data_IF_303326048993
#
_entry.id   IF_303326048993
#
_cell.length_a   1.000
_cell.length_b   1.000
_cell.length_c   1.000
_cell.angle_alpha   90.00
_cell.angle_beta   90.00
_cell.angle_gamma   90.00
#
_symmetry.space_group_name_H-M   'P 1'
#
loop_
_entity.id
_entity.type
_entity.pdbx_description
1 polymer ?
#
# COMPACT_ATOMS: atom_id res chain seq x y z
N UNK A 1 14.45 55.88 2.36
CA UNK A 1 14.78 54.23 2.43
C UNK A 1 13.70 53.96 2.85
N UNK A 2 12.33 53.69 2.52
CA UNK A 2 11.51 52.74 3.09
C UNK A 2 10.75 52.03 2.01
N UNK A 3 10.77 51.66 0.71
CA UNK A 3 9.84 51.61 -0.04
C UNK A 3 10.63 50.09 -0.82
N UNK A 4 11.71 49.59 -1.00
CA UNK A 4 12.24 48.36 -1.30
C UNK A 4 11.92 47.04 0.25
N UNK A 5 11.26 47.63 1.39
CA UNK A 5 11.28 46.06 1.97
C UNK A 5 9.43 45.83 1.93
N UNK A 6 8.82 46.15 1.18
CA UNK A 6 7.58 45.64 0.62
C UNK A 6 7.90 44.97 -0.55
N UNK A 7 9.35 44.58 -1.29
CA UNK A 7 9.08 43.11 -2.38
C UNK A 7 9.97 42.05 -2.24
N UNK A 8 10.43 42.18 -0.77
CA UNK A 8 11.08 40.70 -0.48
C UNK A 8 10.15 39.92 0.52
N UNK A 9 8.70 40.28 0.93
CA UNK A 9 7.58 39.31 1.49
C UNK A 9 6.94 38.62 0.49
N UNK A 10 6.68 38.95 -0.55
CA UNK A 10 5.83 38.17 -1.39
C UNK A 10 6.09 37.03 -2.40
N UNK A 11 7.84 36.69 -1.77
CA UNK A 11 8.34 35.19 -2.93
C UNK A 11 8.51 34.25 -2.16
N UNK A 12 7.82 34.24 -1.14
CA UNK A 12 8.36 33.27 0.05
C UNK A 12 6.68 32.18 0.14
N UNK A 13 5.68 32.30 -0.59
CA UNK A 13 4.38 32.18 -0.67
C UNK A 13 4.64 31.04 -1.76
N UNK A 14 5.60 30.15 -2.52
CA UNK A 14 5.01 29.95 -3.91
C UNK A 14 5.69 28.29 -3.34
N UNK A 15 6.45 27.88 -2.29
CA UNK A 15 7.05 26.29 -2.31
C UNK A 15 6.33 25.51 -1.53
N UNK A 16 5.05 25.49 -1.22
CA UNK A 16 4.13 24.70 -0.23
C UNK A 16 3.01 23.30 -1.49
N UNK A 17 3.35 23.73 -2.45
CA UNK A 17 2.39 22.41 -3.26
C UNK A 17 2.62 21.48 -3.89
N UNK A 18 4.67 21.19 -4.08
CA UNK A 18 4.88 20.46 -4.51
C UNK A 18 5.00 18.74 -3.93
N UNK A 19 4.44 18.84 -2.71
CA UNK A 19 3.91 17.35 -1.93
C UNK A 19 3.04 16.53 -2.42
N UNK A 20 1.95 17.31 -2.81
CA UNK A 20 0.56 16.61 -3.11
C UNK A 20 0.83 15.40 -4.48
N UNK A 21 1.65 15.73 -5.61
CA UNK A 21 1.34 15.20 -6.97
C UNK A 21 2.18 14.22 -6.65
N UNK A 22 3.47 14.07 -6.85
CA UNK A 22 4.29 12.86 -5.83
C UNK A 22 2.95 11.34 -5.25
N UNK A 23 2.51 12.10 -3.97
CA UNK A 23 1.26 11.32 -3.02
C UNK A 23 0.39 10.58 -4.17
N UNK A 24 -0.20 10.77 -5.10
CA UNK A 24 -1.18 11.05 -6.38
C UNK A 24 -0.68 9.71 -7.18
N UNK A 25 1.02 10.10 -7.69
CA UNK A 25 1.54 9.23 -8.59
C UNK A 25 1.95 8.18 -7.67
N UNK A 26 2.41 7.67 -6.53
CA UNK A 26 2.30 6.84 -6.06
C UNK A 26 1.36 5.91 -5.83
N UNK A 27 0.61 6.71 -5.70
CA UNK A 27 -0.90 6.09 -5.09
C UNK A 27 -1.60 5.00 -6.35
N UNK A 28 -1.35 5.56 -7.40
CA UNK A 28 -1.53 4.81 -9.04
C UNK A 28 -0.45 3.63 -9.10
N UNK A 29 0.66 3.76 -9.00
CA UNK A 29 1.74 3.03 -8.66
C UNK A 29 1.63 1.65 -7.75
N UNK A 30 0.99 1.96 -6.97
CA UNK A 30 0.46 0.75 -5.81
C UNK A 30 -0.56 -0.03 -5.95
N UNK A 31 -1.99 1.17 -6.50
CA UNK A 31 -3.04 0.23 -6.87
C UNK A 31 -2.83 -0.68 -8.13
N UNK A 32 -2.10 -0.59 -9.03
CA UNK A 32 -1.85 -1.36 -10.34
C UNK A 32 -0.89 -2.27 -9.76
N UNK A 33 0.03 -2.02 -9.33
CA UNK A 33 0.94 -2.87 -8.30
C UNK A 33 -0.11 -4.11 -7.39
N UNK A 34 -1.05 -3.73 -6.77
CA UNK A 34 -2.22 -4.47 -6.01
C UNK A 34 -3.38 -5.11 -7.04
N UNK A 35 -3.29 -4.40 -8.08
CA UNK A 35 -4.36 -5.26 -9.05
C UNK A 35 -4.00 -6.26 -9.96
N UNK A 36 -2.33 -6.00 -10.03
CA UNK A 36 -1.43 -7.45 -10.84
C UNK A 36 -1.41 -8.58 -10.05
N UNK A 37 -1.19 -8.22 -8.84
CA UNK A 37 -0.99 -9.27 -7.52
C UNK A 37 -1.98 -10.02 -7.32
N UNK A 38 -3.35 -9.25 -7.03
CA UNK A 38 -4.41 -9.92 -6.60
C UNK A 38 -5.12 -10.92 -7.97
N UNK A 39 -4.69 -10.23 -8.80
CA UNK A 39 -5.13 -11.04 -9.83
C UNK A 39 -4.81 -12.34 -10.38
N UNK A 40 -3.22 -12.65 -9.89
CA UNK A 40 -1.94 -13.67 -10.09
C UNK A 40 -2.38 -14.46 -8.83
N UNK A 41 -3.00 -14.13 -7.61
CA UNK A 41 -3.04 -14.58 -6.42
C UNK A 41 -4.34 -15.35 -6.77
N UNK A 42 -5.47 -14.46 -7.63
CA UNK A 42 -6.83 -15.20 -8.13
C UNK A 42 -6.83 -16.18 -8.91
N UNK A 43 -6.07 -16.39 -9.44
CA UNK A 43 -5.70 -16.87 -11.18
C UNK A 43 -5.09 -18.19 -10.60
N UNK A 44 -4.21 -18.62 -9.24
CA UNK A 44 -3.85 -19.49 -8.39
C UNK A 44 -4.58 -20.35 -7.40
N UNK A 45 -5.02 -19.50 -6.76
CA UNK A 45 -5.89 -19.40 -5.25
C UNK A 45 -7.70 -19.71 -5.69
N UNK A 46 -8.28 -19.15 -6.77
CA UNK A 46 -9.13 -19.51 -7.05
C UNK A 46 -10.52 -18.77 -5.82
N UNK A 47 -9.97 -17.85 -5.47
CA UNK A 47 -10.88 -16.83 -5.33
C UNK A 47 -12.10 -15.99 -5.78
N UNK A 48 -13.34 -15.70 -5.21
CA UNK A 48 -14.10 -14.91 -6.18
C UNK A 48 -13.72 -13.57 -6.66
N UNK A 49 -14.43 -13.18 -7.53
CA UNK A 49 -14.59 -11.66 -7.80
C UNK A 49 -14.71 -10.88 -6.78
N UNK A 50 -15.82 -11.06 -6.12
CA UNK A 50 -16.01 -10.28 -5.12
C UNK A 50 -14.94 -10.15 -4.00
N UNK A 51 -14.61 -10.98 -3.61
CA UNK A 51 -13.29 -11.37 -2.84
C UNK A 51 -11.96 -10.62 -3.32
N UNK A 52 -11.94 -10.99 -4.45
CA UNK A 52 -10.97 -9.88 -5.20
C UNK A 52 -10.89 -8.56 -5.54
N UNK A 53 -12.12 -7.94 -5.48
CA UNK A 53 -12.51 -6.36 -5.35
C UNK A 53 -11.77 -5.97 -3.68
N UNK A 54 -12.30 -7.13 -2.71
CA UNK A 54 -12.12 -6.65 -0.90
C UNK A 54 -10.91 -6.97 -1.18
N UNK A 55 -10.20 -7.57 -1.57
CA UNK A 55 -8.26 -7.92 -1.47
C UNK A 55 -7.85 -7.18 -2.39
N UNK A 56 -8.29 -5.96 -2.89
CA UNK A 56 -7.47 -4.98 -3.71
C UNK A 56 -7.63 -4.07 -2.56
N UNK A 57 -8.72 -3.93 -2.43
CA UNK A 57 -8.72 -2.76 -1.56
C UNK A 57 -7.59 -2.63 -0.42
N UNK A 58 -8.38 -4.23 0.56
CA UNK A 58 -7.54 -4.32 1.65
C UNK A 58 -5.78 -4.27 1.58
N UNK A 59 -5.28 -4.84 0.68
CA UNK A 59 -3.59 -4.79 0.03
C UNK A 59 -3.31 -3.11 -0.02
N UNK A 60 -4.19 -2.67 -1.12
CA UNK A 60 -3.85 -0.86 -1.17
C UNK A 60 -3.27 -0.33 0.34
N UNK A 61 -5.07 -0.58 1.05
CA UNK A 61 -5.00 0.38 2.28
C UNK A 61 -3.73 -0.39 3.19
N UNK A 62 -3.34 -1.18 3.46
CA UNK A 62 -2.50 -1.84 3.89
C UNK A 62 -0.47 -1.10 3.42
N UNK A 63 -0.73 -1.00 2.48
CA UNK A 63 0.28 -0.64 1.68
C UNK A 63 0.56 0.93 1.80
N UNK A 64 -0.45 1.69 1.65
CA UNK A 64 -0.70 2.91 2.04
C UNK A 64 -0.39 3.36 3.21
N UNK A 65 -0.73 2.74 4.64
CA UNK A 65 -0.60 2.72 5.69
C UNK A 65 0.92 2.24 6.09
N UNK A 66 1.46 1.50 5.15
CA UNK A 66 2.87 0.85 5.83
C UNK A 66 4.11 2.12 5.20
N UNK A 67 3.59 2.81 3.76
CA UNK A 67 4.11 3.88 3.38
C UNK A 67 4.04 5.00 4.45
N UNK A 68 3.07 5.08 4.84
CA UNK A 68 2.68 6.52 6.02
C UNK A 68 3.83 5.65 7.16
N UNK A 69 3.90 5.02 7.89
CA UNK A 69 4.55 4.01 9.18
C UNK A 69 5.70 4.46 8.67
N UNK A 70 6.51 4.16 7.45
CA UNK A 70 8.10 4.29 7.42
C UNK A 70 8.57 5.69 7.18
N UNK A 71 7.72 6.67 6.66
CA UNK A 71 7.74 7.95 6.46
C UNK A 71 7.41 9.01 7.67
N UNK A 72 6.93 8.29 8.71
CA UNK A 72 7.11 8.79 10.24
C UNK A 72 8.83 8.88 11.30
N UNK A 73 9.26 10.27 11.04
CA UNK A 73 10.03 10.40 11.67
C UNK A 73 10.66 10.02 13.07
N UNK A 74 8.94 10.38 13.72
CA UNK A 74 9.26 9.92 15.57
C UNK A 74 8.33 8.73 15.64
N UNK A 75 8.27 8.08 14.55
CA UNK A 75 7.55 6.86 14.98
C UNK A 75 8.76 5.58 15.41
N UNK A 76 7.79 4.37 16.22
CA UNK A 76 9.01 3.20 16.22
C UNK A 76 8.01 2.12 14.71
N UNK A 77 8.60 2.61 13.50
CA UNK A 77 8.10 2.04 12.67
C UNK A 77 8.07 0.35 12.50
N UNK A 78 9.22 -0.27 12.69
CA UNK A 78 9.19 -1.44 13.33
C UNK A 78 7.74 -1.99 14.07
N UNK A 79 7.59 -1.51 14.98
CA UNK A 79 6.40 -2.02 16.08
C UNK A 79 4.51 -1.45 15.44
N UNK A 80 4.59 -0.54 14.35
CA UNK A 80 3.66 0.22 13.69
C UNK A 80 3.55 -0.99 12.56
N UNK A 81 4.51 -1.45 11.56
CA UNK A 81 4.46 -2.32 10.91
C UNK A 81 3.91 -3.27 11.18
N UNK A 82 4.50 -4.07 12.47
CA UNK A 82 3.95 -5.37 12.59
C UNK A 82 2.49 -5.14 12.82
N UNK A 83 2.12 -4.08 13.75
CA UNK A 83 0.72 -3.90 13.93
C UNK A 83 -0.40 -4.27 12.95
N UNK A 84 -0.21 -3.00 11.73
CA UNK A 84 -0.38 -3.67 10.75
C UNK A 84 -0.22 -4.55 9.77
N UNK A 85 0.44 -5.54 10.35
CA UNK A 85 0.80 -6.96 9.42
C UNK A 85 -0.05 -7.79 9.92
N UNK A 86 -0.50 -7.58 11.30
CA UNK A 86 -1.33 -8.31 12.15
C UNK A 86 -2.53 -8.00 12.04
N UNK A 87 -3.20 -6.86 11.43
CA UNK A 87 -4.01 -6.64 11.36
C UNK A 87 -4.67 -6.97 9.66
N UNK A 88 -3.64 -6.54 8.49
CA UNK A 88 -3.82 -7.25 7.43
C UNK A 88 -3.83 -8.67 7.59
N UNK A 89 -3.67 -9.46 8.20
CA UNK A 89 -3.44 -10.84 8.68
C UNK A 89 -5.20 -11.49 8.95
N UNK A 90 -5.73 -10.76 10.35
CA UNK A 90 -6.74 -10.51 10.47
C UNK A 90 -7.84 -10.47 9.08
N UNK A 91 -7.74 -9.27 8.65
CA UNK A 91 -8.87 -9.20 7.71
C UNK A 91 -8.89 -9.77 6.37
N UNK A 92 -7.55 -10.79 6.03
CA UNK A 92 -7.58 -11.76 5.32
C UNK A 92 -8.33 -13.08 5.51
N UNK A 93 -8.12 -13.04 6.93
CA UNK A 93 -9.03 -14.07 7.31
C UNK A 93 -10.74 -14.23 7.22
N UNK A 94 -11.28 -12.95 7.35
CA UNK A 94 -12.15 -13.14 7.05
C UNK A 94 -12.82 -12.53 5.53
N UNK A 95 -12.04 -12.44 5.03
CA UNK A 95 -12.21 -12.19 2.97
C UNK A 95 -12.06 -13.81 2.46
N UNK A 96 -11.23 -14.29 2.86
CA UNK A 96 -10.90 -16.04 1.97
C UNK A 96 -11.81 -16.85 3.39
N UNK A 97 -11.97 -17.79 2.85
CA UNK A 97 -11.70 -19.12 3.78
C UNK A 97 -10.80 -19.41 4.05
N UNK A 98 -10.74 -20.52 4.99
CA UNK A 98 -9.56 -21.02 5.29
C UNK A 98 -8.32 -21.41 4.90
N UNK A 99 -8.91 -22.58 3.59
CA UNK A 99 -8.10 -23.38 2.54
C UNK A 99 -7.40 -22.20 1.86
N UNK A 100 -8.19 -21.25 0.90
CA UNK A 100 -7.63 -19.58 0.85
C UNK A 100 -6.55 -19.32 1.27
N UNK A 101 -7.10 -19.01 2.32
CA UNK A 101 -6.23 -17.96 3.30
C UNK A 101 -4.69 -18.81 3.32
N UNK A 102 -4.91 -20.22 3.74
CA UNK A 102 -2.75 -20.80 3.73
C UNK A 102 -2.44 -20.56 2.46
N UNK A 103 -2.90 -21.07 1.36
CA UNK A 103 -2.44 -21.01 0.21
C UNK A 103 -1.95 -19.18 -0.44
N UNK A 104 -2.54 -18.78 0.58
CA UNK A 104 -2.49 -16.74 -0.27
C UNK A 104 -1.44 -16.65 1.01
N UNK A 105 -1.35 -17.41 1.89
CA UNK A 105 0.43 -17.13 2.87
C UNK A 105 1.13 -17.54 2.89
N UNK A 106 0.92 -19.13 2.38
CA UNK A 106 2.06 -19.65 1.64
C UNK A 106 2.33 -19.06 -0.11
N UNK A 107 2.27 -18.58 -0.60
CA UNK A 107 2.57 -17.77 -1.82
C UNK A 107 3.04 -16.31 -1.08
N UNK A 108 2.81 -15.90 0.12
CA UNK A 108 3.09 -14.42 0.55
C UNK A 108 4.57 -14.43 0.90
N UNK A 109 4.77 -15.91 1.79
CA UNK A 109 6.15 -16.13 2.38
C UNK A 109 7.44 -16.70 1.63
N UNK A 110 6.92 -17.06 -0.05
CA UNK A 110 7.90 -17.50 -0.83
C UNK A 110 8.03 -19.03 -1.04
N UNK A 111 7.53 -19.80 -0.07
CA UNK A 111 7.10 -21.30 0.27
C UNK A 111 7.20 -21.73 -0.70
N UNK A 112 6.05 -21.54 -1.89
CA UNK A 112 5.67 -21.93 -3.24
C UNK A 112 6.54 -21.88 -4.00
N UNK A 113 7.51 -22.14 -4.65
CA UNK A 113 8.19 -21.60 -6.03
C UNK A 113 7.23 -21.69 -6.86
N UNK A 114 6.40 -21.08 -7.65
CA UNK A 114 6.36 -20.80 -8.88
C UNK A 114 7.01 -21.19 -9.82
N UNK A 115 6.87 -22.63 -10.22
CA UNK A 115 7.19 -23.11 -11.16
C UNK A 115 6.21 -22.98 -12.44
N UNK A 116 5.97 -22.01 -13.50
CA UNK A 116 5.49 -22.60 -14.73
C UNK A 116 5.90 -23.25 -15.25
N UNK A 117 5.31 -24.66 -15.06
CA UNK A 117 5.94 -25.76 -16.39
C UNK A 117 5.32 -25.25 -17.53
N UNK A 118 5.94 -24.67 -18.59
CA UNK A 118 6.19 -24.73 -19.87
C UNK A 118 5.32 -25.78 -20.80
#
# INVERSE_FOLDING_TARGET
>A
MKRILLLSTLFLICFVSVKSEKSAIIQNILKDHVAQQVEKRQNLIKFTNAQAIELKDLELKYLLNVQRAENCRCCNTKKRVAKLRAKRDEDLQKILTREQYIKYDAIDRNTIIMNPRE
#
